data_IF_818067969264
#
_entry.id   IF_818067969264
#
_cell.length_a   1.000
_cell.length_b   1.000
_cell.length_c   1.000
_cell.angle_alpha   90.00
_cell.angle_beta   90.00
_cell.angle_gamma   90.00
#
_symmetry.space_group_name_H-M   'P 1'
#
loop_
_entity.id
_entity.type
_entity.pdbx_description
1 polymer ?
#
# COMPACT_ATOMS: atom_id res chain seq x y z
N UNK A 1 -1.07 10.46 -11.02
CA UNK A 1 0.27 9.37 -10.88
C UNK A 1 1.96 10.00 -10.27
N UNK A 2 2.34 10.45 -11.59
CA UNK A 2 3.52 11.31 -11.50
C UNK A 2 3.36 12.68 -9.94
N UNK A 3 2.18 13.25 -10.47
CA UNK A 3 2.12 14.56 -9.46
C UNK A 3 2.33 13.87 -7.97
N UNK A 4 0.97 12.71 -7.48
CA UNK A 4 0.54 12.49 -6.33
C UNK A 4 2.42 11.75 -5.78
N UNK A 5 3.14 10.74 -6.77
CA UNK A 5 4.59 10.10 -6.31
C UNK A 5 5.13 11.19 -6.08
N UNK A 6 5.52 12.76 -6.77
CA UNK A 6 6.29 13.50 -6.50
C UNK A 6 5.78 14.35 -4.77
N UNK A 7 4.56 14.28 -4.75
CA UNK A 7 4.17 14.78 -3.28
C UNK A 7 4.31 13.87 -2.64
N UNK A 8 4.07 12.63 -2.64
CA UNK A 8 4.43 11.76 -1.51
C UNK A 8 6.12 11.63 -1.13
N UNK A 9 6.59 11.67 -2.32
CA UNK A 9 8.26 11.99 -2.14
C UNK A 9 8.49 9.82 -2.29
N UNK A 10 7.51 9.41 -2.86
CA UNK A 10 8.12 8.47 -3.16
C UNK A 10 7.91 7.69 -4.96
N UNK A 11 9.15 6.73 -5.34
CA UNK A 11 9.48 6.36 -6.67
C UNK A 11 8.09 5.80 -7.56
N UNK A 12 8.47 6.43 -8.84
CA UNK A 12 6.43 5.95 -9.16
C UNK A 12 6.51 4.92 -9.51
N UNK A 13 7.09 3.77 -9.50
CA UNK A 13 7.14 2.08 -9.51
C UNK A 13 6.58 1.73 -8.07
N UNK A 14 6.89 2.53 -7.37
CA UNK A 14 6.36 1.57 -6.19
C UNK A 14 4.82 2.55 -5.57
N UNK A 15 5.27 3.97 -6.15
CA UNK A 15 3.95 4.44 -5.37
C UNK A 15 2.54 3.78 -6.35
N UNK A 16 3.08 3.09 -7.85
CA UNK A 16 2.10 2.17 -8.64
C UNK A 16 1.82 0.96 -8.25
N UNK A 17 2.79 0.75 -7.53
CA UNK A 17 2.51 -0.77 -6.82
C UNK A 17 1.88 -1.12 -5.90
N UNK A 18 1.93 0.29 -4.78
CA UNK A 18 1.01 0.75 -3.56
C UNK A 18 -0.62 0.75 -3.90
N UNK A 19 -0.94 1.53 -4.74
CA UNK A 19 -1.70 1.77 -5.61
C UNK A 19 -2.67 0.40 -5.75
N UNK A 20 -1.62 -0.30 -6.85
CA UNK A 20 -2.18 -1.58 -7.16
C UNK A 20 -2.74 -2.49 -6.46
N UNK A 21 -1.85 -2.36 -5.10
CA UNK A 21 -2.10 -3.61 -4.02
C UNK A 21 -3.38 -3.01 -3.19
N UNK A 22 -3.59 -1.91 -2.78
CA UNK A 22 -4.78 -1.15 -2.03
C UNK A 22 -5.98 -1.49 -2.88
N UNK A 23 -5.67 -0.92 -4.19
CA UNK A 23 -7.32 -1.32 -4.68
C UNK A 23 -7.69 -2.90 -4.92
N UNK A 24 -6.53 -3.78 -5.29
CA UNK A 24 -7.14 -5.15 -4.93
C UNK A 24 -7.37 -5.98 -3.66
N UNK A 25 -7.26 -4.81 -2.90
CA UNK A 25 -7.42 -5.16 -1.45
C UNK A 25 -8.90 -4.69 -1.05
N UNK A 26 -9.28 -3.44 -1.51
CA UNK A 26 -10.43 -2.88 -1.55
C UNK A 26 -11.41 -3.59 -2.12
N UNK A 27 -10.77 -4.02 -3.60
CA UNK A 27 -11.97 -4.86 -4.16
C UNK A 27 -12.15 -6.70 -3.56
N UNK A 28 -11.33 -7.04 -3.05
CA UNK A 28 -11.56 -7.99 -1.87
C UNK A 28 -12.30 -8.25 -1.14
N UNK A 29 -12.02 -6.99 -0.39
CA UNK A 29 -13.55 -6.32 0.73
C UNK A 29 -14.64 -6.16 0.71
N UNK A 30 -14.40 -5.22 -0.83
CA UNK A 30 -15.83 -5.04 -1.00
C UNK A 30 -16.93 -6.08 -1.49
N UNK A 31 -16.17 -7.38 -2.35
CA UNK A 31 -16.33 -8.61 -2.64
C UNK A 31 -17.59 -9.07 -1.44
N UNK A 32 -16.43 -9.20 -0.53
CA UNK A 32 -16.83 -9.96 1.00
C UNK A 32 -17.97 -9.04 1.86
N UNK A 33 -18.60 -7.61 1.08
CA UNK A 33 -19.91 -6.93 1.35
C UNK A 33 -18.85 -5.79 2.82
N UNK A 34 -17.61 -5.97 2.85
CA UNK A 34 -17.42 -5.24 4.08
C UNK A 34 -17.28 -4.00 4.43
N UNK A 35 -18.41 -3.04 4.36
CA UNK A 35 -19.15 -2.20 4.40
C UNK A 35 -17.78 -0.85 5.88
N UNK A 36 -17.09 -0.25 5.34
CA UNK A 36 -16.54 1.01 5.48
C UNK A 36 -14.72 0.30 6.14
N UNK A 37 -14.09 -0.78 5.13
CA UNK A 37 -13.46 -1.05 5.66
C UNK A 37 -12.13 -0.16 5.28
N UNK A 38 -12.08 0.78 4.04
CA UNK A 38 -10.85 1.60 4.01
C UNK A 38 -10.74 2.41 5.42
N UNK A 39 -11.86 3.29 5.71
CA UNK A 39 -12.26 3.95 7.03
C UNK A 39 -11.78 3.00 8.00
N UNK A 40 -11.80 1.51 8.33
CA UNK A 40 -10.86 0.57 9.62
C UNK A 40 -9.43 0.67 8.74
N UNK A 41 -9.05 0.02 7.81
CA UNK A 41 -7.64 -0.09 7.39
C UNK A 41 -6.83 1.45 8.10
N UNK A 42 -7.67 2.64 7.11
CA UNK A 42 -7.22 3.92 7.92
C UNK A 42 -6.65 4.50 9.09
N UNK A 43 -8.02 3.62 10.21
CA UNK A 43 -7.89 4.03 11.71
C UNK A 43 -6.49 3.16 12.32
N UNK A 44 -6.59 1.46 11.69
CA UNK A 44 -5.72 0.42 12.14
C UNK A 44 -4.12 1.08 12.24
N UNK A 45 -4.24 1.54 10.40
CA UNK A 45 -2.80 2.09 10.18
C UNK A 45 -1.91 3.47 10.92
N UNK A 46 -3.05 4.43 11.12
CA UNK A 46 -3.01 5.36 12.42
C UNK A 46 -2.77 5.17 13.97
N UNK A 47 -2.89 3.70 14.28
CA UNK A 47 -2.47 3.36 15.78
C UNK A 47 -1.05 2.49 15.02
N UNK A 48 -0.89 1.86 14.43
CA UNK A 48 0.01 1.11 13.84
C UNK A 48 1.72 1.31 15.00
N UNK A 49 1.78 0.53 15.56
CA UNK A 49 3.21 0.52 16.22
C UNK A 49 4.51 -0.07 15.89
N UNK A 50 5.78 0.15 16.32
CA UNK A 50 6.47 -0.85 16.18
C UNK A 50 6.45 -1.88 17.45
N UNK A 51 5.90 -2.89 17.67
CA UNK A 51 5.86 -3.69 18.90
C UNK A 51 6.97 -5.00 18.82
N UNK A 52 8.19 -5.32 18.09
CA UNK A 52 9.10 -5.99 17.87
C UNK A 52 9.85 -5.08 17.16
N UNK A 53 11.34 -5.63 17.68
CA UNK A 53 12.55 -5.59 16.67
C UNK A 53 12.12 -5.69 15.19
N UNK A 54 12.22 -4.72 14.53
CA UNK A 54 11.78 -4.97 12.94
C UNK A 54 13.41 -6.13 12.45
N UNK A 55 13.23 -6.13 11.55
CA UNK A 55 14.47 -6.93 10.96
C UNK A 55 15.04 -5.79 10.31
N UNK A 56 16.82 -5.83 9.51
CA UNK A 56 17.12 -4.73 8.77
C UNK A 56 17.03 -4.16 7.71
N UNK A 57 16.19 -5.12 6.37
CA UNK A 57 15.68 -4.96 4.79
C UNK A 57 14.39 -4.04 6.19
N UNK A 58 13.32 -4.51 6.92
CA UNK A 58 12.09 -4.06 6.78
C UNK A 58 12.29 -2.81 7.78
N UNK A 59 13.52 -2.14 7.92
CA UNK A 59 13.70 -0.65 8.64
C UNK A 59 14.20 0.01 7.31
N UNK A 60 15.21 -0.48 6.67
CA UNK A 60 15.53 0.23 5.29
C UNK A 60 14.42 0.35 4.24
N UNK A 61 13.72 -0.73 4.14
CA UNK A 61 12.51 -0.54 3.37
C UNK A 61 11.71 0.69 4.10
N UNK A 62 11.06 0.60 5.01
CA UNK A 62 10.66 1.62 6.05
C UNK A 62 11.12 2.96 5.51
N UNK A 63 12.68 3.16 5.55
CA UNK A 63 13.62 4.47 6.09
C UNK A 63 13.38 4.55 4.17
N UNK A 64 13.45 3.90 3.68
CA UNK A 64 13.24 4.24 1.70
C UNK A 64 12.03 4.47 1.39
N UNK A 65 10.74 4.09 2.08
CA UNK A 65 9.47 4.91 1.98
C UNK A 65 9.04 5.86 2.70
N UNK A 66 10.19 6.55 4.07
CA UNK A 66 9.82 7.80 4.37
C UNK A 66 10.83 8.58 4.08
N UNK A 67 12.17 8.12 3.47
CA UNK A 67 13.17 8.99 2.65
C UNK A 67 12.89 10.21 1.17
N UNK A 68 12.74 11.76 1.64
CA UNK A 68 12.60 12.23 0.90
C UNK A 68 13.16 12.71 -0.71
N UNK A 69 14.19 12.21 -0.11
CA UNK A 69 15.75 12.44 -0.95
C UNK A 69 15.93 11.21 -2.34
N UNK A 70 15.03 10.29 -2.67
CA UNK A 70 15.14 9.50 -3.98
C UNK A 70 15.21 10.33 -5.45
N UNK A 71 16.12 9.74 -5.55
CA UNK A 71 16.65 10.08 -7.01
C UNK A 71 15.39 9.95 -8.25
N UNK A 72 14.86 10.78 -8.55
CA UNK A 72 13.78 10.73 -10.00
C UNK A 72 14.47 9.26 -10.68
N UNK A 73 13.99 8.46 -10.81
CA UNK A 73 14.31 7.50 -12.26
C UNK A 73 13.08 7.51 -13.11
N UNK A 74 13.83 8.45 -13.88
CA UNK A 74 13.18 8.72 -15.49
C UNK A 74 13.40 7.14 -16.08
N UNK A 75 12.07 6.40 -16.03
CA UNK A 75 12.14 4.69 -16.52
C UNK A 75 11.26 4.58 -16.68
N UNK A 76 10.73 3.70 -17.68
CA UNK A 76 9.00 2.64 -17.43
C UNK A 76 9.21 2.16 -16.44
N UNK A 77 7.51 2.35 -16.23
CA UNK A 77 7.17 2.42 -14.42
C UNK A 77 6.72 0.26 -14.36
N UNK A 78 7.91 0.22 -13.79
CA UNK A 78 8.16 -1.41 -13.69
C UNK A 78 7.46 -1.77 -12.48
N UNK A 79 6.10 -1.89 -12.82
CA UNK A 79 5.21 -3.10 -11.75
C UNK A 79 5.47 -3.80 -11.56
N UNK A 80 6.35 -4.65 -10.43
CA UNK A 80 5.83 -6.58 -10.44
C UNK A 80 4.93 -7.13 -10.90
N UNK A 81 5.70 -8.16 -11.66
CA UNK A 81 4.54 -9.43 -12.86
C UNK A 81 3.44 -9.66 -11.88
N UNK A 82 3.78 -10.12 -9.73
CA UNK A 82 2.85 -10.40 -9.49
C UNK A 82 1.63 -9.22 -9.05
N UNK A 83 1.80 -8.35 -9.39
CA UNK A 83 0.73 -7.21 -9.67
C UNK A 83 0.07 -6.96 -10.64
N UNK A 84 1.03 -6.89 -11.58
CA UNK A 84 0.36 -7.18 -13.09
C UNK A 84 -0.31 -8.16 -13.62
N UNK A 85 -0.21 -9.19 -13.25
CA UNK A 85 -0.86 -10.42 -13.36
C UNK A 85 -2.04 -10.75 -12.82
N UNK A 86 -2.49 -10.16 -11.72
CA UNK A 86 -3.56 -10.02 -10.85
C UNK A 86 -4.49 -8.74 -10.73
N UNK A 87 -4.01 -7.51 -11.67
CA UNK A 87 -5.00 -6.40 -11.66
C UNK A 87 -5.16 -6.29 -13.57
N UNK A 88 -4.58 -7.16 -14.31
CA UNK A 88 -5.18 -7.68 -15.61
C UNK A 88 -5.24 -6.40 -16.49
N UNK A 89 -6.35 -5.98 -17.26
CA UNK A 89 -7.18 -5.31 -18.14
C UNK A 89 -7.14 -3.98 -17.21
N UNK A 90 -7.48 -3.81 -16.06
CA UNK A 90 -7.83 -2.95 -15.50
C UNK A 90 -6.94 -2.23 -14.84
N UNK A 91 -5.56 -2.32 -15.15
CA UNK A 91 -4.12 -1.53 -14.83
C UNK A 91 -4.33 0.36 -14.75
N UNK A 92 -4.83 0.83 -15.70
CA UNK A 92 -5.20 2.40 -15.85
C UNK A 92 -6.04 2.97 -14.85
N UNK A 93 -7.13 1.90 -14.86
CA UNK A 93 -8.45 2.74 -14.05
C UNK A 93 -7.97 2.61 -12.96
N UNK A 94 -6.92 1.82 -11.62
CA UNK A 94 -6.03 1.40 -10.38
C UNK A 94 -5.47 2.61 -10.23
N UNK A 95 -4.38 2.80 -11.45
CA UNK A 95 -3.58 3.94 -11.74
C UNK A 95 -3.87 5.80 -11.41
N UNK A 96 -5.29 5.51 -12.06
CA UNK A 96 -6.01 6.53 -11.94
C UNK A 96 -6.38 7.09 -9.99
N UNK A 97 -6.47 6.01 -9.55
CA UNK A 97 -6.69 5.92 -8.19
C UNK A 97 -5.46 7.30 -7.48
N UNK A 98 -4.91 8.20 -7.95
CA UNK A 98 -3.98 8.42 -6.89
C UNK A 98 -4.45 9.32 -5.76
N UNK A 99 -5.64 9.29 -5.25
CA UNK A 99 -6.20 9.89 -4.25
C UNK A 99 -6.14 8.70 -2.85
N UNK A 100 -5.98 7.16 -3.53
CA UNK A 100 -5.46 6.21 -2.90
C UNK A 100 -3.90 6.32 -1.97
N UNK A 101 -3.53 6.86 -2.50
CA UNK A 101 -1.46 6.64 -2.62
C UNK A 101 -1.01 7.32 -1.35
N UNK A 102 -1.81 8.34 -0.29
CA UNK A 102 -1.03 8.81 0.94
C UNK A 102 -2.13 7.42 1.61
N UNK A 103 -2.75 6.79 1.59
CA UNK A 103 -3.22 5.81 2.30
C UNK A 103 -2.68 4.38 2.27
N UNK A 104 -2.52 4.11 1.19
CA UNK A 104 -1.73 2.77 0.70
C UNK A 104 -0.72 2.39 0.87
N UNK A 105 0.21 3.79 1.25
CA UNK A 105 1.58 4.26 1.77
C UNK A 105 1.51 3.80 3.38
N UNK A 106 0.37 4.30 4.10
CA UNK A 106 0.19 3.86 5.20
C UNK A 106 -0.55 2.57 5.75
N UNK A 107 -1.05 1.99 5.09
CA UNK A 107 -1.42 1.18 5.15
C UNK A 107 0.03 -0.14 5.10
N UNK A 108 0.96 0.25 3.91
CA UNK A 108 1.95 -0.59 4.01
C UNK A 108 3.03 -0.74 5.05
N UNK A 109 3.03 0.42 5.47
CA UNK A 109 3.74 0.89 6.94
C UNK A 109 3.48 0.07 7.97
N UNK A 110 1.98 0.15 8.01
CA UNK A 110 1.61 -0.96 8.99
C UNK A 110 1.86 -2.14 8.62
N UNK A 111 1.37 -2.88 7.83
CA UNK A 111 1.96 -4.31 7.27
C UNK A 111 3.07 -4.47 7.53
N UNK A 112 4.16 -3.94 7.14
CA UNK A 112 5.68 -4.35 7.58
C UNK A 112 5.91 -4.20 8.78
N UNK A 113 5.64 -2.85 9.92
CA UNK A 113 5.42 -3.07 10.65
C UNK A 113 4.75 -4.33 11.61
N UNK A 114 3.67 -4.47 11.41
CA UNK A 114 3.45 -6.68 11.28
C UNK A 114 3.63 -7.83 10.83
N UNK A 115 4.75 -7.37 10.33
CA UNK A 115 5.61 -8.65 9.16
C UNK A 115 4.77 -8.89 8.52
N UNK A 116 3.50 -8.24 7.91
CA UNK A 116 2.99 -9.03 7.04
C UNK A 116 2.68 -8.23 5.57
N UNK A 117 2.54 -8.78 4.45
CA UNK A 117 2.23 -8.35 3.13
C UNK A 117 0.50 -7.07 3.25
N UNK A 118 0.71 -6.28 2.63
CA UNK A 118 -1.15 -5.20 2.75
C UNK A 118 -2.49 -5.88 2.99
N UNK A 119 -1.71 -7.21 1.95
CA UNK A 119 -3.03 -8.08 1.64
C UNK A 119 -3.46 -8.48 3.09
N UNK A 120 -2.04 -9.55 3.91
CA UNK A 120 -2.91 -10.26 4.88
C UNK A 120 -3.20 -9.54 5.89
N UNK A 121 -2.09 -8.20 5.92
CA UNK A 121 -2.72 -7.21 6.86
C UNK A 121 -4.22 -6.76 7.45
N UNK A 122 -4.47 -6.63 6.13
CA UNK A 122 -5.32 -5.67 5.13
C UNK A 122 -6.77 -6.59 5.74
N UNK A 123 -6.73 -7.82 5.07
CA UNK A 123 -8.04 -9.13 5.80
C UNK A 123 -8.20 -9.29 7.40
N UNK A 124 -6.60 -9.14 7.83
CA UNK A 124 -6.62 -9.24 9.25
C UNK A 124 -7.20 -8.24 10.26
N UNK A 125 -7.47 -6.89 9.70
CA UNK A 125 -8.00 -6.10 10.72
C UNK A 125 -9.26 -5.34 10.13
N UNK A 126 -9.61 -5.97 9.01
CA UNK A 126 -10.71 -6.04 8.87
C UNK A 126 -12.01 -7.04 9.36
N UNK A 127 -11.27 -8.52 9.68
CA UNK A 127 -11.83 -9.63 9.92
C UNK A 127 -11.79 -9.47 11.35
N UNK A 128 -10.88 -9.30 12.21
CA UNK A 128 -10.80 -9.30 13.82
C UNK A 128 -11.53 -7.93 14.86
N UNK A 129 -11.93 -6.94 13.66
CA UNK A 129 -12.83 -5.86 13.97
C UNK A 129 -14.53 -6.37 13.84
N UNK A 130 -14.68 -7.98 13.47
CA UNK A 130 -16.09 -8.52 13.51
C UNK A 130 -16.32 -9.46 14.62
N UNK A 131 -14.94 -9.63 15.68
CA UNK A 131 -15.54 -10.29 17.07
C UNK A 131 -15.57 -9.53 18.14
#
# INVERSE_FOLDING_TARGET
MAVASAEESVPLDVAATLICEAGLLLESLDRHRLSGARARLDRAAGTSRVTKALTASNADYLRALSCRSWRRQSGELAIPARVTGRVGEGLEERLARCDLLGSAIRWEVAAVLAERSMANWGSQVVLAGFR
#
